data_IF_142178204063
#
_entry.id   IF_142178204063
#
_cell.length_a   1.000
_cell.length_b   1.000
_cell.length_c   1.000
_cell.angle_alpha   90.00
_cell.angle_beta   90.00
_cell.angle_gamma   90.00
#
_symmetry.space_group_name_H-M   'P 1'
#
loop_
_entity.id
_entity.type
_entity.pdbx_description
1 polymer ?
#
# COMPACT_ATOMS: atom_id res chain seq x y z
N UNK A 1 -0.44 14.15 7.30
CA UNK A 1 -1.38 12.98 6.76
C UNK A 1 -1.79 12.81 4.89
N UNK A 2 -1.13 12.19 4.17
CA UNK A 2 -1.36 12.43 2.85
C UNK A 2 -3.10 12.41 2.61
N UNK A 3 -3.46 13.13 1.76
CA UNK A 3 -4.88 13.38 1.12
C UNK A 3 -5.25 12.41 0.87
N UNK A 4 -4.64 10.83 -0.17
CA UNK A 4 -5.24 9.75 -0.20
C UNK A 4 -5.44 8.82 1.07
N UNK A 5 -4.42 8.98 2.29
CA UNK A 5 -4.75 8.34 3.26
C UNK A 5 -6.08 8.74 4.21
N UNK A 6 -6.19 9.67 3.97
CA UNK A 6 -7.57 10.03 4.58
C UNK A 6 -8.99 10.08 3.63
N UNK A 7 -8.95 9.74 2.40
CA UNK A 7 -9.98 8.81 1.71
C UNK A 7 -9.80 7.72 1.53
N UNK A 8 -8.92 6.96 1.83
CA UNK A 8 -9.03 5.64 1.93
C UNK A 8 -9.92 5.23 3.24
N UNK A 9 -9.26 5.75 4.15
CA UNK A 9 -9.82 5.42 5.38
C UNK A 9 -11.23 5.90 5.51
N UNK A 10 -11.99 6.83 4.93
CA UNK A 10 -12.80 7.41 4.77
C UNK A 10 -13.89 6.66 4.14
N UNK A 11 -13.32 5.76 3.15
CA UNK A 11 -14.20 5.24 2.06
C UNK A 11 -14.73 3.76 3.05
N UNK A 12 -13.79 3.60 3.72
CA UNK A 12 -14.00 1.88 4.61
C UNK A 12 -14.50 2.74 5.62
N UNK A 13 -15.00 3.50 6.40
CA UNK A 13 -15.87 4.08 7.34
C UNK A 13 -17.29 3.93 6.97
N UNK A 14 -17.32 4.62 5.15
CA UNK A 14 -18.12 4.57 4.44
C UNK A 14 -19.48 3.11 4.15
N UNK A 15 -18.25 2.55 3.64
CA UNK A 15 -18.82 1.33 3.54
C UNK A 15 -18.93 0.50 4.58
N UNK A 16 -18.28 -0.03 5.87
CA UNK A 16 -18.54 -0.64 6.96
C UNK A 16 -18.60 -0.48 8.24
N UNK A 17 -18.83 0.99 8.61
CA UNK A 17 -18.97 1.73 9.80
C UNK A 17 -20.50 2.51 9.82
N UNK A 18 -20.41 3.54 8.65
CA UNK A 18 -21.77 4.39 9.11
C UNK A 18 -22.91 3.82 8.67
N UNK A 19 -23.08 2.74 7.63
CA UNK A 19 -24.43 2.05 7.57
C UNK A 19 -25.28 1.86 8.52
N UNK A 20 -24.45 1.73 9.58
CA UNK A 20 -24.78 0.55 11.23
C UNK A 20 -24.78 1.78 12.55
N UNK A 21 -23.68 2.65 12.13
CA UNK A 21 -22.95 3.67 13.82
C UNK A 21 -24.37 5.14 13.33
N UNK A 22 -24.33 5.22 11.81
CA UNK A 22 -24.92 6.62 12.12
C UNK A 22 -26.39 6.86 13.29
N UNK A 23 -26.82 6.04 13.26
CA UNK A 23 -28.33 6.27 14.68
C UNK A 23 -27.54 5.98 15.70
N UNK A 24 -26.45 5.35 16.02
CA UNK A 24 -25.84 5.41 17.80
C UNK A 24 -25.27 6.33 17.88
N UNK A 25 -25.41 6.81 19.01
CA UNK A 25 -24.72 7.99 20.05
C UNK A 25 -23.56 7.58 20.08
N UNK A 26 -21.98 7.93 20.07
CA UNK A 26 -20.64 7.70 20.40
C UNK A 26 -20.57 7.28 21.69
N UNK A 27 -21.32 7.77 22.94
CA UNK A 27 -21.29 7.32 24.29
C UNK A 27 -21.87 6.00 24.34
N UNK A 28 -22.73 5.36 23.01
CA UNK A 28 -23.51 3.61 23.45
C UNK A 28 -23.10 3.33 22.74
N UNK A 29 -22.04 3.50 21.95
CA UNK A 29 -20.83 2.39 21.22
C UNK A 29 -19.91 1.74 22.15
N UNK A 30 -20.66 0.18 22.13
CA UNK A 30 -20.10 -0.68 22.89
C UNK A 30 -19.09 -1.62 22.55
N UNK A 31 -18.30 -2.84 22.97
CA UNK A 31 -17.13 -3.72 21.94
C UNK A 31 -18.13 -4.96 21.21
N UNK A 32 -19.11 -4.82 21.32
CA UNK A 32 -19.82 -6.06 20.61
C UNK A 32 -20.31 -5.02 19.07
N UNK A 33 -20.55 -3.76 19.20
CA UNK A 33 -21.14 -3.19 18.19
C UNK A 33 -19.43 -3.22 17.44
N UNK A 34 -18.58 -2.74 17.85
CA UNK A 34 -17.41 -2.94 17.07
C UNK A 34 -16.78 -4.35 16.66
N UNK A 35 -16.96 -5.33 17.51
CA UNK A 35 -17.14 -6.62 16.76
C UNK A 35 -17.77 -7.14 15.20
N UNK A 36 -18.91 -6.33 15.39
CA UNK A 36 -19.72 -7.00 14.68
C UNK A 36 -19.62 -6.45 13.13
N UNK A 37 -19.03 -4.88 13.27
CA UNK A 37 -18.78 -4.55 12.68
C UNK A 37 -17.50 -4.99 11.96
N UNK A 38 -16.41 -5.45 12.44
CA UNK A 38 -15.05 -6.07 12.03
C UNK A 38 -15.25 -7.32 11.48
N UNK A 39 -16.25 -7.81 12.21
CA UNK A 39 -16.97 -9.40 11.58
C UNK A 39 -17.34 -9.37 9.98
N UNK A 40 -17.84 -8.80 9.71
CA UNK A 40 -18.21 -8.10 8.17
C UNK A 40 -17.16 -7.73 6.82
N UNK A 41 -15.80 -7.66 7.65
CA UNK A 41 -15.07 -7.39 6.75
C UNK A 41 -13.55 -8.25 7.45
N UNK A 42 -13.36 -9.03 5.71
CA UNK A 42 -12.26 -9.95 5.66
C UNK A 42 -10.59 -9.25 6.36
N UNK A 43 -10.67 -9.07 5.21
CA UNK A 43 -8.92 -9.00 5.17
C UNK A 43 -8.59 -7.23 5.84
N UNK A 44 -9.52 -6.51 6.16
CA UNK A 44 -9.13 -5.45 6.64
C UNK A 44 -9.58 -4.81 8.21
N UNK A 45 -10.39 -6.08 8.78
CA UNK A 45 -11.00 -6.10 9.63
C UNK A 45 -10.06 -5.51 11.10
N UNK A 46 -8.72 -5.82 11.18
CA UNK A 46 -7.57 -5.44 11.61
C UNK A 46 -7.55 -3.54 12.03
N UNK A 47 -7.47 -3.37 10.84
CA UNK A 47 -7.27 -2.03 10.33
C UNK A 47 -8.44 -1.40 10.46
N UNK A 48 -9.70 -1.59 9.96
CA UNK A 48 -11.28 -0.73 10.42
C UNK A 48 -11.27 -0.75 11.99
N UNK A 49 -10.66 -1.47 13.09
CA UNK A 49 -10.39 -1.40 14.62
C UNK A 49 -9.04 -0.18 14.66
N UNK A 50 -8.38 -0.50 14.06
CA UNK A 50 -7.46 0.54 14.30
C UNK A 50 -8.14 2.27 14.51
N UNK A 51 -8.73 2.64 13.28
CA UNK A 51 -9.25 3.39 12.22
C UNK A 51 -9.99 4.06 13.32
N UNK A 52 -11.21 3.20 13.90
CA UNK A 52 -12.19 3.02 14.88
C UNK A 52 -11.62 3.88 16.08
N UNK A 53 -10.90 3.00 16.62
CA UNK A 53 -9.80 3.31 17.91
C UNK A 53 -8.95 5.07 17.43
N UNK A 54 -8.65 5.49 16.98
CA UNK A 54 -8.12 6.82 16.57
C UNK A 54 -9.56 7.43 16.41
N UNK A 55 -10.32 7.41 15.70
CA UNK A 55 -11.73 8.01 15.92
C UNK A 55 -12.23 8.91 17.47
N UNK A 56 -12.34 7.10 18.22
CA UNK A 56 -12.57 7.02 20.00
C UNK A 56 -11.55 7.96 19.98
N UNK A 57 -10.63 7.83 20.21
CA UNK A 57 -9.43 8.80 20.88
C UNK A 57 -9.39 10.11 20.44
N UNK A 58 -9.85 10.84 19.27
CA UNK A 58 -10.23 12.11 19.36
C UNK A 58 -11.45 12.40 20.08
N UNK A 59 -12.40 11.47 19.74
CA UNK A 59 -13.85 11.44 20.75
C UNK A 59 -13.43 12.21 22.25
N UNK A 60 -12.53 11.14 22.80
CA UNK A 60 -12.15 11.62 24.05
C UNK A 60 -11.48 12.63 24.17
N UNK A 61 -10.40 13.25 23.62
CA UNK A 61 -9.74 14.32 23.39
C UNK A 61 -10.70 15.39 23.38
N UNK A 62 -11.54 14.96 22.18
CA UNK A 62 -12.90 16.47 22.57
C UNK A 62 -14.13 16.40 23.33
N UNK A 63 -14.08 15.67 24.54
CA UNK A 63 -15.39 15.29 25.00
C UNK A 63 -16.46 15.11 25.33
N UNK A 64 -16.47 13.96 23.29
CA UNK A 64 -17.35 13.57 23.07
C UNK A 64 -17.89 11.90 23.10
N UNK A 65 -16.57 11.27 24.14
CA UNK A 65 -16.97 10.14 24.78
C UNK A 65 -16.28 10.03 26.13
N UNK A 66 -16.13 9.08 26.75
CA UNK A 66 -15.59 8.67 27.61
C UNK A 66 -13.99 7.51 27.88
N UNK A 67 -14.63 6.81 26.87
CA UNK A 67 -13.85 5.59 26.68
C UNK A 67 -13.76 5.27 25.34
N UNK A 68 -12.37 4.70 24.82
CA UNK A 68 -12.51 3.70 23.75
C UNK A 68 -12.65 2.20 23.50
N UNK A 69 -13.95 1.51 23.09
CA UNK A 69 -14.27 0.48 23.36
C UNK A 69 -13.55 -0.46 22.50
N UNK A 70 -12.77 0.38 21.27
CA UNK A 70 -12.05 -0.68 20.68
C UNK A 70 -10.19 -1.58 21.24
N UNK A 71 -10.13 -1.21 22.28
CA UNK A 71 -9.35 -1.42 23.03
C UNK A 71 -9.12 -2.90 23.57
N UNK A 72 -10.54 -3.51 23.72
CA UNK A 72 -10.96 -4.34 24.32
C UNK A 72 -11.10 -5.19 23.30
N UNK A 73 -10.87 -5.35 22.09
CA UNK A 73 -11.23 -6.12 21.37
C UNK A 73 -9.77 -6.46 20.93
N UNK A 74 -8.58 -6.06 21.07
CA UNK A 74 -7.15 -6.53 20.78
C UNK A 74 -7.21 -7.88 20.92
N UNK A 75 -6.88 -9.00 19.83
CA UNK A 75 -6.98 -10.41 19.73
C UNK A 75 -8.77 -11.24 20.26
N UNK A 76 -9.23 -10.14 19.88
CA UNK A 76 -10.68 -10.73 19.92
C UNK A 76 -10.95 -11.13 18.48
N UNK A 77 -10.24 -10.96 17.55
CA UNK A 77 -10.07 -11.52 15.85
C UNK A 77 -9.11 -12.44 15.79
N UNK A 78 -8.70 -13.74 15.34
CA UNK A 78 -7.81 -14.38 14.74
C UNK A 78 -6.95 -13.19 14.04
N UNK A 79 -5.54 -13.40 14.07
CA UNK A 79 -4.45 -12.46 13.05
C UNK A 79 -5.07 -13.67 11.93
N UNK A 80 -4.98 -12.88 10.78
CA UNK A 80 -5.09 -13.48 9.14
C UNK A 80 -3.59 -14.19 8.89
N UNK A 81 -3.52 -15.41 9.14
CA UNK A 81 -2.59 -16.30 8.03
C UNK A 81 -1.74 -15.62 7.57
N UNK A 82 -0.94 -14.22 7.79
CA UNK A 82 -0.06 -14.15 6.51
C UNK A 82 0.71 -14.89 5.40
N UNK A 83 0.07 -15.15 4.30
CA UNK A 83 0.49 -15.81 3.11
C UNK A 83 1.47 -14.91 2.61
N UNK A 84 3.09 -14.80 2.58
CA UNK A 84 3.78 -14.24 1.82
C UNK A 84 3.87 -14.80 0.44
N UNK A 85 3.95 -14.23 -0.28
CA UNK A 85 3.71 -14.19 -2.00
C UNK A 85 5.41 -14.53 -2.42
N UNK A 86 6.30 -15.43 -2.23
CA UNK A 86 7.81 -15.69 -2.07
C UNK A 86 8.01 -15.43 -3.43
N UNK A 87 9.48 -15.21 -3.57
CA UNK A 87 9.96 -14.94 -4.67
C UNK A 87 10.05 -16.10 -5.51
N UNK A 88 9.70 -16.20 -6.94
CA UNK A 88 10.28 -17.90 -7.71
C UNK A 88 11.87 -17.68 -7.78
N UNK A 89 12.05 -18.83 -6.74
CA UNK A 89 13.89 -19.28 -6.97
C UNK A 89 13.95 -20.13 -7.47
N UNK A 90 13.22 -20.61 -7.91
CA UNK A 90 13.81 -22.12 -8.92
C UNK A 90 13.70 -21.69 -10.47
N UNK A 91 14.91 -22.26 -11.15
CA UNK A 91 14.88 -21.98 -12.54
C UNK A 91 13.82 -22.20 -13.69
N UNK A 92 13.32 -23.64 -13.07
CA UNK A 92 12.26 -24.23 -13.98
C UNK A 92 10.82 -23.04 -14.02
N UNK A 93 11.04 -22.94 -13.02
CA UNK A 93 9.18 -22.18 -12.67
C UNK A 93 9.71 -21.00 -13.31
N UNK A 94 10.85 -19.95 -12.72
CA UNK A 94 10.84 -18.77 -13.45
C UNK A 94 10.71 -18.72 -14.99
N UNK A 95 11.27 -19.62 -15.47
CA UNK A 95 11.34 -20.15 -16.85
C UNK A 95 9.94 -20.12 -17.52
N UNK A 96 9.23 -20.94 -17.06
CA UNK A 96 7.58 -21.11 -16.64
C UNK A 96 7.10 -19.60 -16.84
N UNK A 97 7.32 -18.75 -15.77
CA UNK A 97 7.26 -17.62 -15.61
C UNK A 97 7.41 -16.71 -17.08
N UNK A 98 8.76 -16.43 -17.44
CA UNK A 98 8.76 -15.69 -18.30
C UNK A 98 8.27 -16.00 -19.51
N UNK A 99 8.21 -17.07 -19.63
CA UNK A 99 6.84 -17.83 -21.01
C UNK A 99 5.50 -17.18 -20.95
N UNK A 100 5.29 -17.64 -19.86
CA UNK A 100 3.80 -16.68 -19.62
C UNK A 100 3.72 -15.74 -19.89
N UNK A 101 4.57 -14.73 -19.52
CA UNK A 101 5.22 -13.77 -19.75
C UNK A 101 4.76 -12.58 -21.39
N UNK A 102 5.67 -13.34 -21.63
CA UNK A 102 5.55 -13.51 -23.14
C UNK A 102 4.98 -14.12 -23.94
N UNK A 103 3.90 -14.97 -23.67
CA UNK A 103 2.79 -15.38 -24.18
C UNK A 103 1.46 -14.27 -24.15
N UNK A 104 1.50 -13.26 -23.52
CA UNK A 104 0.38 -12.52 -23.28
C UNK A 104 0.20 -11.42 -24.42
N UNK A 105 -1.17 -11.72 -25.35
CA UNK A 105 -1.44 -11.14 -26.49
C UNK A 105 -2.68 -10.05 -26.09
N UNK A 106 -2.62 -9.48 -24.74
CA UNK A 106 -3.58 -8.51 -24.30
C UNK A 106 -3.71 -7.15 -25.06
N UNK A 107 -3.45 -6.01 -24.04
CA UNK A 107 -3.23 -5.11 -24.11
C UNK A 107 -1.71 -4.87 -24.40
N UNK A 108 -1.38 -4.01 -25.32
CA UNK A 108 0.17 -3.71 -25.58
C UNK A 108 0.84 -2.93 -24.57
N UNK A 109 0.19 -1.89 -23.68
CA UNK A 109 0.69 -1.42 -22.50
C UNK A 109 0.99 -2.40 -21.61
N UNK A 110 0.35 -3.15 -21.25
CA UNK A 110 0.45 -4.40 -20.15
C UNK A 110 1.54 -5.23 -20.70
N UNK A 111 1.49 -5.69 -22.23
CA UNK A 111 2.33 -6.48 -22.44
C UNK A 111 3.93 -6.11 -22.14
N UNK A 112 4.29 -4.46 -22.66
CA UNK A 112 5.05 -4.24 -22.54
C UNK A 112 5.71 -3.75 -21.25
N UNK A 113 5.12 -3.80 -20.21
CA UNK A 113 4.91 -3.24 -18.61
C UNK A 113 5.55 -5.00 -18.18
N UNK A 114 4.97 -5.84 -18.33
CA UNK A 114 5.18 -7.27 -18.07
C UNK A 114 6.64 -8.02 -18.36
N UNK A 115 7.13 -7.49 -19.63
CA UNK A 115 7.83 -7.83 -20.50
C UNK A 115 9.21 -6.53 -20.15
N UNK A 116 9.17 -5.85 -19.44
CA UNK A 116 9.91 -4.89 -18.83
C UNK A 116 10.10 -5.51 -17.22
N UNK A 117 9.18 -5.85 -16.54
CA UNK A 117 9.35 -5.91 -15.08
C UNK A 117 10.49 -6.96 -14.77
N UNK A 118 10.53 -8.09 -15.17
CA UNK A 118 11.83 -9.03 -14.73
C UNK A 118 12.92 -8.52 -14.93
N UNK A 119 13.18 -7.51 -15.87
CA UNK A 119 14.60 -6.48 -16.32
C UNK A 119 14.62 -5.38 -14.88
N UNK A 120 13.30 -4.81 -15.13
CA UNK A 120 13.67 -3.48 -13.71
C UNK A 120 13.48 -3.88 -12.67
N UNK A 121 12.65 -5.14 -12.38
CA UNK A 121 12.36 -5.16 -10.52
C UNK A 121 11.46 -4.18 -9.82
N UNK A 122 11.12 -3.39 -10.83
CA UNK A 122 10.42 -1.78 -9.97
C UNK A 122 8.95 -1.82 -9.62
N UNK A 123 8.42 -1.31 -8.61
CA UNK A 123 7.23 -1.42 -8.70
C UNK A 123 6.23 -1.01 -9.52
N UNK A 124 5.21 -1.93 -10.01
CA UNK A 124 3.84 -1.37 -10.89
C UNK A 124 3.71 -0.05 -11.02
N UNK A 125 3.78 0.67 -9.85
CA UNK A 125 3.21 1.78 -9.91
C UNK A 125 4.71 3.00 -10.89
N UNK A 126 5.42 2.30 -9.96
CA UNK A 126 6.97 3.07 -10.53
C UNK A 126 7.07 3.01 -11.98
N UNK A 127 6.56 1.47 -12.45
CA UNK A 127 7.09 1.84 -14.09
C UNK A 127 5.87 2.61 -14.79
N UNK A 128 4.19 2.34 -14.56
CA UNK A 128 3.18 2.74 -14.92
C UNK A 128 3.74 4.50 -14.62
N UNK A 129 4.30 5.24 -14.30
CA UNK A 129 4.44 6.30 -14.06
C UNK A 129 5.56 7.04 -14.48
N UNK A 130 6.58 5.70 -14.79
CA UNK A 130 7.75 6.28 -15.47
C UNK A 130 7.57 7.03 -16.85
N UNK A 131 8.05 8.53 -16.62
CA UNK A 131 8.30 9.59 -17.81
C UNK A 131 9.68 9.51 -18.34
N UNK A 132 9.68 9.81 -19.85
CA UNK A 132 10.81 9.69 -20.81
C UNK A 132 12.05 10.56 -20.44
N UNK A 133 11.60 11.39 -19.56
CA UNK A 133 13.05 12.24 -18.89
C UNK A 133 13.51 11.60 -17.80
N UNK A 134 13.19 10.73 -16.85
CA UNK A 134 13.67 9.84 -15.98
C UNK A 134 14.71 8.68 -16.43
N UNK A 135 14.51 8.36 -17.78
CA UNK A 135 16.08 7.78 -18.26
C UNK A 135 16.78 8.74 -18.58
N UNK A 136 18.30 8.35 -18.74
CA UNK A 136 19.59 8.75 -18.83
C UNK A 136 20.01 7.86 -19.87
N UNK A 137 19.69 7.84 -20.67
CA UNK A 137 20.69 6.81 -21.86
C UNK A 137 22.04 6.84 -22.13
N UNK A 138 22.59 7.89 -21.96
CA UNK A 138 23.96 8.02 -21.77
C UNK A 138 24.86 7.49 -20.73
N UNK A 139 24.06 8.00 -20.10
CA UNK A 139 24.47 6.74 -18.38
C UNK A 139 23.67 5.93 -17.80
N UNK A 140 23.00 5.42 -18.92
CA UNK A 140 22.41 3.97 -19.07
C UNK A 140 21.66 4.22 -17.32
N UNK A 141 21.06 4.76 -17.33
CA UNK A 141 20.34 4.42 -15.61
C UNK A 141 18.72 5.23 -15.49
N UNK A 142 17.93 5.29 -14.75
CA UNK A 142 16.47 5.30 -14.68
C UNK A 142 16.81 5.89 -13.03
N UNK A 143 16.26 7.63 -12.75
CA UNK A 143 16.53 8.35 -11.62
C UNK A 143 14.86 7.86 -11.90
N UNK A 144 14.92 7.67 -10.24
CA UNK A 144 13.20 7.98 -9.36
C UNK A 144 13.05 8.86 -8.68
N UNK A 145 12.70 10.25 -8.94
CA UNK A 145 12.69 11.79 -8.32
C UNK A 145 11.91 10.89 -6.56
N UNK A 146 12.30 11.83 -5.22
CA UNK A 146 11.99 11.27 -4.11
C UNK A 146 10.19 11.58 -3.95
N UNK A 147 9.62 12.38 -5.06
CA UNK A 147 8.32 13.18 -4.88
C UNK A 147 7.09 11.55 -4.91
N UNK A 148 7.58 10.68 -5.91
CA UNK A 148 7.19 9.35 -6.73
C UNK A 148 7.07 8.32 -5.05
N UNK A 149 8.61 8.30 -4.72
CA UNK A 149 8.88 7.30 -3.49
C UNK A 149 7.80 7.26 -2.73
N UNK A 150 7.94 6.09 -2.23
CA UNK A 150 7.35 5.60 -0.79
C UNK A 150 8.03 6.33 0.16
N UNK A 151 8.14 7.78 0.78
CA UNK A 151 9.02 8.26 1.96
C UNK A 151 7.70 8.82 2.85
N UNK A 152 8.34 8.96 3.79
CA UNK A 152 7.42 10.54 4.49
C UNK A 152 7.51 11.84 3.71
N UNK A 153 6.77 12.54 3.76
CA UNK A 153 6.63 13.86 3.09
C UNK A 153 7.23 14.86 3.48
N UNK A 154 8.52 14.74 4.15
CA UNK A 154 9.85 15.39 4.07
C UNK A 154 10.87 14.63 3.25
N UNK A 155 11.22 13.50 3.30
CA UNK A 155 11.77 12.57 2.31
C UNK A 155 10.84 12.17 1.07
N UNK A 156 9.62 13.12 0.67
CA UNK A 156 9.21 13.31 -0.71
C UNK A 156 9.66 14.44 -1.05
N UNK A 157 9.85 15.68 -0.07
CA UNK A 157 9.99 16.99 -0.67
C UNK A 157 11.94 17.46 -0.62
N UNK A 158 12.32 16.40 0.13
CA UNK A 158 13.80 17.15 0.13
C UNK A 158 14.89 16.04 0.02
N UNK A 159 13.71 14.60 0.02
CA UNK A 159 15.40 13.48 -0.19
C UNK A 159 15.62 13.21 -1.64
N UNK A 160 16.78 12.66 -1.44
CA UNK A 160 17.57 12.28 -3.05
C UNK A 160 17.13 11.63 -3.66
N UNK A 161 16.91 11.47 -5.52
CA UNK A 161 16.19 10.54 -5.95
C UNK A 161 16.96 9.10 -5.82
N UNK A 162 16.07 7.99 -6.25
CA UNK A 162 16.61 7.00 -5.95
C UNK A 162 16.85 6.36 -7.55
N UNK A 163 18.38 6.23 -7.72
CA UNK A 163 18.81 6.10 -9.22
C UNK A 163 19.02 4.28 -9.25
N UNK A 164 18.62 3.83 -10.69
CA UNK A 164 18.72 2.23 -11.00
C UNK A 164 19.50 2.27 -12.52
N UNK A 165 20.53 1.40 -12.25
CA UNK A 165 21.09 1.17 -13.31
C UNK A 165 20.51 0.15 -14.23
N UNK A 166 20.72 0.41 -15.64
CA UNK A 166 19.92 -0.37 -16.61
C UNK A 166 21.44 -1.17 -17.46
N UNK A 167 22.29 -0.64 -17.17
CA UNK A 167 23.79 -1.58 -17.11
C UNK A 167 24.95 -1.09 -16.14
N UNK A 168 26.11 -1.75 -16.36
CA UNK A 168 27.15 -1.99 -14.96
C UNK A 168 27.39 -0.07 -15.80
N UNK A 169 27.31 0.37 -14.53
CA UNK A 169 28.27 2.33 -14.01
C UNK A 169 29.30 1.73 -14.78
N UNK A 170 30.16 2.74 -15.93
CA UNK A 170 30.85 2.96 -15.83
C UNK A 170 31.88 4.51 -15.16
N UNK A 171 31.21 4.78 -14.35
CA UNK A 171 31.98 6.20 -13.62
C UNK A 171 31.73 5.99 -12.08
N UNK A 172 31.30 4.70 -11.91
CA UNK A 172 31.29 3.96 -10.45
C UNK A 172 30.14 4.88 -9.41
N UNK A 173 29.03 5.49 -10.19
CA UNK A 173 27.60 5.69 -9.39
C UNK A 173 27.22 4.26 -8.53
N UNK A 174 27.02 4.58 -7.55
CA UNK A 174 25.93 4.22 -6.56
C UNK A 174 24.56 3.90 -7.07
N UNK A 175 24.49 2.71 -7.53
CA UNK A 175 22.80 2.37 -7.90
C UNK A 175 22.95 1.87 -6.75
N UNK A 176 20.86 1.62 -6.73
CA UNK A 176 20.18 1.07 -5.53
C UNK A 176 19.74 -0.03 -5.73
#
# INVERSE_FOLDING_TARGET
MSKSHAATNLRRLEAHVFPYFSQIPTVDVDAPTILDAQQRVDETAHRLRSIMGQAFQYAIATVRATRDPSTDLRGAIPPKHLRHHAAIIDPEQLGATLRTIHGYTGNPVVETALTLSPYLFQRPGEQRLAEWSAFDPDGAAWEIPPSRMKRTEDGKANGAASVWCLDRPSDGRKCC
#
